data_IF_693192696039
#
_entry.id   IF_693192696039
#
_cell.length_a   1.000
_cell.length_b   1.000
_cell.length_c   1.000
_cell.angle_alpha   90.00
_cell.angle_beta   90.00
_cell.angle_gamma   90.00
#
_symmetry.space_group_name_H-M   'P 1'
#
loop_
_entity.id
_entity.type
_entity.pdbx_description
1 polymer ?
#
# COMPACT_ATOMS: atom_id res chain seq x y z
N UNK A 1 -8.49 -13.09 -20.95
CA UNK A 1 -9.46 -12.88 -19.92
C UNK A 1 -9.21 -11.55 -19.53
N UNK A 2 -10.45 -10.88 -19.78
CA UNK A 2 -10.32 -9.17 -18.99
C UNK A 2 -10.70 -9.44 -18.00
N UNK A 3 -9.81 -9.15 -16.91
CA UNK A 3 -10.11 -9.08 -15.74
C UNK A 3 -11.29 -7.98 -15.22
N UNK A 4 -12.73 -7.96 -14.75
CA UNK A 4 -13.04 -6.74 -14.67
C UNK A 4 -12.36 -5.83 -13.80
N UNK A 5 -12.59 -4.73 -13.91
CA UNK A 5 -11.53 -3.68 -13.02
C UNK A 5 -12.45 -3.33 -11.73
N UNK A 6 -12.47 -4.20 -10.85
CA UNK A 6 -13.26 -3.54 -9.28
C UNK A 6 -12.35 -2.47 -8.82
N UNK A 7 -12.75 -1.82 -8.54
CA UNK A 7 -11.74 -0.82 -7.53
C UNK A 7 -12.50 -1.08 -6.37
N UNK A 8 -11.08 -2.00 -5.61
CA UNK A 8 -10.42 -2.53 -4.78
C UNK A 8 -9.89 -0.51 -4.03
N UNK A 9 -10.22 -0.69 -2.87
CA UNK A 9 -8.98 0.43 -1.94
C UNK A 9 -7.72 0.13 -1.41
N UNK A 10 -7.27 1.19 -0.93
CA UNK A 10 -5.48 0.95 -1.03
C UNK A 10 -5.88 0.41 0.80
N UNK A 11 -4.77 -0.33 0.50
CA UNK A 11 -3.95 -0.93 1.70
C UNK A 11 -3.76 0.26 2.57
N UNK A 12 -4.31 0.53 3.61
CA UNK A 12 -3.54 1.46 4.75
C UNK A 12 -2.07 1.41 4.70
N UNK A 13 -1.15 2.41 5.19
CA UNK A 13 0.34 2.18 5.57
C UNK A 13 0.26 2.10 6.42
N UNK A 14 0.57 1.08 7.53
CA UNK A 14 1.24 1.40 9.59
C UNK A 14 1.96 2.73 9.00
N UNK A 15 2.15 3.81 10.13
CA UNK A 15 2.30 5.06 10.58
C UNK A 15 2.85 5.51 11.83
N UNK A 16 3.94 5.99 12.44
CA UNK A 16 4.51 6.70 13.86
C UNK A 16 2.90 7.54 13.53
N UNK A 17 2.24 7.16 14.88
CA UNK A 17 1.71 7.89 15.68
C UNK A 17 2.19 9.98 15.48
N UNK A 18 1.12 11.21 15.26
CA UNK A 18 1.71 12.06 15.20
C UNK A 18 2.70 13.20 16.94
N UNK A 19 2.19 11.70 18.34
CA UNK A 19 2.78 12.59 19.27
C UNK A 19 3.88 12.03 19.56
N UNK A 20 4.20 10.88 18.98
CA UNK A 20 5.44 10.02 18.75
C UNK A 20 6.86 10.65 17.48
N UNK A 21 6.30 10.92 16.63
CA UNK A 21 7.24 11.44 15.37
C UNK A 21 7.52 12.94 15.51
N UNK A 22 6.98 13.44 16.16
CA UNK A 22 7.49 14.74 16.38
C UNK A 22 8.55 14.93 17.50
N UNK A 23 9.17 14.26 18.14
CA UNK A 23 9.76 14.11 19.16
C UNK A 23 11.18 13.40 18.79
N UNK A 24 11.36 12.65 17.74
CA UNK A 24 12.15 11.65 17.23
C UNK A 24 12.49 11.83 15.35
N UNK A 25 13.34 11.45 14.66
CA UNK A 25 14.08 11.05 13.58
C UNK A 25 13.95 9.81 12.69
N UNK A 26 13.38 9.11 13.32
CA UNK A 26 13.11 7.45 13.02
C UNK A 26 11.73 7.36 11.92
N UNK A 27 11.87 6.90 10.64
CA UNK A 27 10.65 6.19 9.95
C UNK A 27 9.46 6.68 9.87
N UNK A 28 8.62 7.72 9.51
CA UNK A 28 7.09 7.71 9.91
C UNK A 28 6.73 6.33 9.28
N UNK A 29 6.75 6.13 7.83
CA UNK A 29 6.40 5.47 7.15
C UNK A 29 6.46 3.55 7.92
N UNK A 30 6.14 3.12 8.63
CA UNK A 30 6.75 1.97 9.06
C UNK A 30 6.59 0.62 8.23
N UNK A 31 5.80 0.97 6.94
CA UNK A 31 5.97 -0.33 5.69
C UNK A 31 4.31 -0.87 5.98
N UNK A 32 4.29 -2.21 5.25
CA UNK A 32 3.47 -2.99 5.17
C UNK A 32 3.91 -4.42 5.43
N UNK A 33 3.02 -4.86 6.42
CA UNK A 33 3.58 -6.26 6.86
C UNK A 33 3.55 -7.30 5.42
N UNK A 34 3.94 -8.71 5.63
CA UNK A 34 4.32 -9.53 4.38
C UNK A 34 2.18 -9.78 3.62
N UNK A 35 1.28 -9.65 4.69
CA UNK A 35 0.21 -10.12 4.51
C UNK A 35 -0.62 -8.50 4.24
N UNK A 36 -0.23 -7.56 3.78
CA UNK A 36 -0.43 -6.42 3.56
C UNK A 36 0.04 -5.97 2.49
N UNK A 37 1.17 -6.29 2.23
CA UNK A 37 1.60 -6.16 0.93
C UNK A 37 1.43 -7.42 0.04
N UNK A 38 0.83 -8.27 0.08
CA UNK A 38 0.20 -9.21 -0.69
C UNK A 38 -1.12 -9.01 -1.19
N UNK A 39 -1.63 -8.25 -0.12
CA UNK A 39 -2.71 -7.71 -0.36
C UNK A 39 -2.98 -6.42 -1.50
N UNK A 40 -1.85 -5.40 -1.34
CA UNK A 40 -2.03 -4.67 -2.30
C UNK A 40 -1.55 -4.76 -3.53
N UNK A 41 -0.61 -6.01 -3.89
CA UNK A 41 0.02 -6.08 -4.90
C UNK A 41 -1.02 -6.75 -5.49
N UNK A 42 -2.40 -7.20 -5.51
CA UNK A 42 -3.05 -8.09 -5.96
C UNK A 42 -4.03 -7.04 -6.58
N UNK A 43 -4.28 -5.66 -5.88
CA UNK A 43 -4.77 -4.42 -6.61
C UNK A 43 -4.04 -4.38 -8.45
N UNK A 44 -3.18 -5.00 -8.77
CA UNK A 44 -2.49 -4.34 -9.62
C UNK A 44 -3.78 -5.20 -11.02
N UNK A 45 -3.89 -4.58 -11.98
CA UNK A 45 -4.78 -5.41 -12.62
C UNK A 45 -3.53 -5.94 -14.16
N UNK A 46 -3.12 -6.05 -13.91
CA UNK A 46 -1.67 -6.75 -14.43
C UNK A 46 -1.99 -5.58 -16.09
N UNK A 47 -1.78 -4.62 -16.53
CA UNK A 47 -1.77 -3.98 -17.39
C UNK A 47 -1.33 -4.51 -18.51
N UNK A 48 -1.99 -4.64 -19.59
CA UNK A 48 -0.71 -5.27 -20.92
C UNK A 48 0.64 -3.92 -21.57
N UNK A 49 0.00 -2.58 -21.16
CA UNK A 49 0.60 -1.93 -21.57
C UNK A 49 1.65 -1.13 -20.35
N UNK A 50 1.51 -1.16 -19.37
CA UNK A 50 2.18 -1.25 -18.10
C UNK A 50 2.46 -0.02 -17.70
N UNK A 51 1.58 1.32 -18.12
CA UNK A 51 1.73 2.60 -17.84
C UNK A 51 1.85 3.30 -16.80
N UNK A 52 1.37 2.55 -15.58
CA UNK A 52 1.43 2.93 -13.96
C UNK A 52 3.32 2.44 -13.80
#
# INVERSE_FOLDING_TARGET
MQVPREIVDRVEMPKQSPEDRRSNFREVALGLDPELAVREAKRCIQCKTKPC
#
